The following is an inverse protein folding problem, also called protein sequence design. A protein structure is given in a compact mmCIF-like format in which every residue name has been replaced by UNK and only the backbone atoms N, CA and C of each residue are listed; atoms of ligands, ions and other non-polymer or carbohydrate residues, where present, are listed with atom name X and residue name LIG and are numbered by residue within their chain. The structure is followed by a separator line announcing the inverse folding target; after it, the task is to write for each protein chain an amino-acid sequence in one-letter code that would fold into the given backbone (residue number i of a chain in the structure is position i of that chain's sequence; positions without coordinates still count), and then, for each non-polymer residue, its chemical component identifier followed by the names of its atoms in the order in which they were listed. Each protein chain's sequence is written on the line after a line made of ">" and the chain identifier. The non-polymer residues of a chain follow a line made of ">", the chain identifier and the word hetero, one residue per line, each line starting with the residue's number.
data_IF_462184621410
#
_entry.id   IF_462184621410
#
_cell.length_a   1.000
_cell.length_b   1.000
_cell.length_c   1.000
_cell.angle_alpha   90.00
_cell.angle_beta   90.00
_cell.angle_gamma   90.00
#
_symmetry.space_group_name_H-M   'P 1'
#
loop_
_entity.id
_entity.type
_entity.pdbx_description
1 polymer ?
#
# COMPACT_ATOMS: atom_id res chain seq x y z
N UNK A 1 -1.29 15.96 -6.54
CA UNK A 1 -1.61 15.35 -5.22
C UNK A 1 -0.85 14.75 -4.45
N UNK A 2 -0.60 14.87 -2.86
CA UNK A 2 0.38 14.04 -2.42
C UNK A 2 -0.60 12.83 -1.58
N UNK A 3 -0.25 11.47 -2.50
CA UNK A 3 -0.69 10.32 -2.39
C UNK A 3 -0.48 9.47 -1.30
N UNK A 4 -1.20 9.53 -0.15
CA UNK A 4 -0.66 7.97 0.57
C UNK A 4 -0.60 6.61 -0.56
N UNK A 5 0.18 5.66 0.30
CA UNK A 5 0.07 4.40 -0.18
C UNK A 5 0.53 3.49 0.60
N UNK A 6 -0.48 2.68 1.26
CA UNK A 6 -0.54 1.52 2.53
C UNK A 6 -0.72 0.41 1.78
N UNK A 7 -0.60 -0.46 2.71
CA UNK A 7 -0.78 -2.02 2.73
C UNK A 7 -0.21 -2.78 3.71
N UNK A 8 -0.24 -4.40 4.00
CA UNK A 8 -0.06 -5.06 4.49
C UNK A 8 1.54 -5.05 4.36
N UNK A 9 2.36 -5.28 5.61
CA UNK A 9 3.74 -5.67 6.17
C UNK A 9 4.32 -7.14 5.54
N UNK A 10 3.38 -7.64 5.19
CA UNK A 10 4.31 -9.26 4.71
C UNK A 10 3.05 -9.43 3.06
N UNK A 11 3.08 -8.61 2.42
CA UNK A 11 2.92 -8.72 0.89
C UNK A 11 4.16 -8.91 0.22
N UNK A 12 4.61 -9.44 -0.46
CA UNK A 12 5.29 -10.05 -0.96
C UNK A 12 5.44 -9.71 -2.83
N UNK A 13 4.49 -9.80 -3.14
CA UNK A 13 4.82 -9.28 -4.90
C UNK A 13 4.32 -7.82 -5.13
N UNK A 14 5.91 -7.53 -5.71
CA UNK A 14 6.16 -5.96 -5.38
C UNK A 14 5.56 -5.63 -7.22
N UNK A 15 6.29 -6.73 -7.98
CA UNK A 15 5.57 -6.25 -9.20
C UNK A 15 4.51 -5.91 -9.27
N UNK A 16 3.54 -6.78 -8.69
CA UNK A 16 2.05 -6.24 -8.35
C UNK A 16 1.52 -5.26 -8.37
N UNK A 17 2.41 -4.14 -6.97
CA UNK A 17 2.14 -3.25 -6.80
C UNK A 17 2.90 -2.49 -7.61
N UNK A 18 3.86 -2.60 -8.29
CA UNK A 18 4.13 -1.46 -9.43
C UNK A 18 3.09 -1.59 -10.57
N UNK A 19 2.73 -2.35 -10.94
CA UNK A 19 1.69 -2.88 -11.99
C UNK A 19 0.55 -1.61 -11.90
N UNK A 20 -0.28 -2.06 -10.33
CA UNK A 20 -1.52 -0.92 -9.59
C UNK A 20 -1.15 0.24 -10.31
N UNK A 21 -0.27 0.52 -8.97
CA UNK A 21 0.64 1.53 -9.39
C UNK A 21 0.89 2.63 -10.68
N UNK A 22 1.64 2.19 -11.65
CA UNK A 22 1.45 2.31 -12.99
C UNK A 22 0.04 2.54 -13.77
N UNK A 23 -1.07 1.83 -13.48
CA UNK A 23 -2.20 1.58 -13.72
C UNK A 23 -3.19 2.87 -13.41
N UNK A 24 -2.65 2.98 -12.23
CA UNK A 24 -3.55 4.23 -11.29
C UNK A 24 -3.00 5.73 -11.50
N UNK A 25 -1.86 5.43 -11.52
CA UNK A 25 -0.84 7.01 -11.69
C UNK A 25 -1.68 7.60 -13.36
N UNK A 26 -1.94 7.09 -14.09
CA UNK A 26 -2.13 7.38 -15.04
C UNK A 26 -3.56 8.44 -15.20
N UNK A 27 -4.44 7.89 -13.88
CA UNK A 27 -5.74 8.73 -13.55
C UNK A 27 -5.40 9.89 -12.03
N UNK A 28 -4.93 9.41 -12.06
CA UNK A 28 -4.61 10.28 -10.63
C UNK A 28 -3.26 10.73 -11.21
N UNK A 29 -3.14 12.53 -10.37
CA UNK A 29 -1.99 12.96 -10.75
C UNK A 29 -0.81 12.98 -9.27
N UNK A 30 0.12 12.52 -9.38
CA UNK A 30 0.86 12.21 -8.37
C UNK A 30 1.82 12.81 -8.13
N UNK A 31 2.18 14.01 -7.15
CA UNK A 31 3.00 15.11 -7.07
C UNK A 31 4.07 14.82 -5.73
N UNK A 32 3.51 13.72 -5.32
CA UNK A 32 4.41 13.04 -4.09
C UNK A 32 3.81 12.13 -3.75
N UNK A 33 4.65 10.76 -3.29
CA UNK A 33 4.30 9.62 -2.34
C UNK A 33 4.43 9.94 -1.10
N UNK A 34 3.48 9.43 0.20
CA UNK A 34 3.83 9.09 1.29
C UNK A 34 3.04 7.59 1.69
N UNK A 35 4.45 7.33 2.37
CA UNK A 35 4.30 5.74 3.51
C UNK A 35 4.77 5.67 4.70
N UNK A 36 4.38 4.68 5.33
CA UNK A 36 5.01 4.27 6.97
C UNK A 36 5.90 4.02 7.17
N UNK A 37 6.74 3.77 6.29
CA UNK A 37 8.11 3.30 6.26
C UNK A 37 8.16 2.11 6.79
N UNK A 38 7.31 1.34 6.51
CA UNK A 38 7.30 -0.28 6.66
C UNK A 38 7.91 -1.27 5.78
N UNK A 39 7.66 -2.37 5.98
CA UNK A 39 8.04 -3.80 4.88
C UNK A 39 7.02 -3.62 4.25
N UNK A 40 7.05 -4.09 3.31
CA UNK A 40 6.17 -4.72 2.03
C UNK A 40 5.76 -3.71 1.10
N UNK A 41 4.34 -3.34 0.65
CA UNK A 41 3.57 -2.11 0.24
C UNK A 41 4.22 -0.91 0.88
N UNK A 42 4.43 -0.39 1.84
CA UNK A 42 5.35 1.07 2.24
C UNK A 42 6.74 1.08 1.38
N UNK A 43 7.25 -0.10 1.29
CA UNK A 43 8.36 -0.09 1.10
C UNK A 43 8.40 -0.05 -0.90
N UNK A 44 7.45 -1.45 -1.20
CA UNK A 44 7.51 -1.16 -2.56
C UNK A 44 7.11 -0.05 -3.14
N UNK A 45 6.18 0.94 -2.20
CA UNK A 45 5.83 1.91 -3.05
C UNK A 45 6.80 3.34 -3.51
N UNK A 46 7.47 3.54 -2.01
CA UNK A 46 8.67 4.19 -2.22
C UNK A 46 9.66 3.91 -3.17
N UNK A 47 9.94 2.62 -3.57
CA UNK A 47 11.13 1.85 -4.73
C UNK A 47 9.93 2.37 -6.12
N UNK A 48 8.81 2.75 -6.33
CA UNK A 48 8.55 2.67 -7.16
C UNK A 48 8.31 4.11 -7.61
N UNK A 49 7.95 5.22 -6.94
CA UNK A 49 8.05 6.48 -6.45
C UNK A 49 9.82 6.81 -6.66
N UNK A 50 10.47 6.49 -6.25
CA UNK A 50 12.12 6.71 -6.72
C UNK A 50 12.41 6.59 -7.93
N UNK A 51 11.84 5.43 -8.82
CA UNK A 51 11.36 4.80 -10.21
C UNK A 51 11.67 5.90 -11.25
N UNK A 52 10.46 6.46 -10.44
CA UNK A 52 9.31 7.64 -11.35
C UNK A 52 9.90 9.04 -11.07
N UNK A 53 10.92 9.07 -10.06
CA UNK A 53 11.56 10.50 -10.14
C UNK A 53 10.00 11.32 -9.22
N UNK A 54 9.79 10.63 -8.35
CA UNK A 54 8.25 10.93 -7.88
C UNK A 54 9.22 11.27 -5.94
N UNK A 55 8.97 12.89 -5.62
CA UNK A 55 9.20 13.23 -4.25
C UNK A 55 9.13 12.02 -3.57
N UNK A 56 8.84 12.00 -2.12
CA UNK A 56 8.60 10.88 -0.97
C UNK A 56 8.59 10.94 0.18
N UNK A 57 7.88 11.16 1.05
CA UNK A 57 7.73 11.47 2.35
C UNK A 57 7.28 10.41 3.16
N UNK A 58 7.90 10.05 4.02
CA UNK A 58 7.73 8.79 5.13
C UNK A 58 7.48 8.94 6.03
N UNK A 59 6.99 8.34 6.89
CA UNK A 59 6.46 8.48 8.04
C UNK A 59 6.70 7.18 8.74
N UNK A 60 7.97 7.47 9.58
CA UNK A 60 8.49 6.48 10.84
C UNK A 60 7.52 6.33 11.64
N UNK A 61 6.57 4.72 12.34
CA UNK A 61 6.13 4.68 13.51
C UNK A 61 7.18 4.62 15.10
N UNK A 62 6.84 5.43 15.77
CA UNK A 62 7.49 5.66 16.73
C UNK A 62 7.09 4.68 18.03
N UNK A 63 7.22 3.44 17.41
CA UNK A 63 7.06 2.38 18.27
C UNK A 63 7.93 2.55 19.83
N UNK A 64 9.11 3.28 20.29
CA UNK A 64 9.46 3.20 21.46
C UNK A 64 8.42 4.07 22.25
N UNK A 65 7.94 5.19 21.78
CA UNK A 65 7.32 6.29 22.22
C UNK A 65 6.42 6.09 22.56
N UNK A 66 5.08 5.57 21.54
CA UNK A 66 3.73 5.48 21.89
C UNK A 66 3.10 3.92 22.08
N UNK A 67 4.25 2.81 21.71
CA UNK A 67 4.08 1.09 21.92
C UNK A 67 2.93 1.23 20.99
N UNK A 68 1.91 0.25 20.96
CA UNK A 68 0.56 -0.12 20.27
C UNK A 68 0.28 0.96 19.21
N UNK A 69 0.40 2.02 19.51
CA UNK A 69 -0.36 3.50 19.20
C UNK A 69 0.31 3.73 18.32
N UNK A 70 1.50 4.06 18.34
CA UNK A 70 2.36 4.71 17.04
C UNK A 70 2.21 4.24 15.57
N UNK A 71 1.67 3.14 15.67
CA UNK A 71 1.08 2.48 13.93
C UNK A 71 -0.40 3.88 13.97
N UNK A 72 -1.08 3.75 14.84
CA UNK A 72 -2.42 4.71 14.60
C UNK A 72 -1.67 6.21 14.67
N UNK A 73 -0.79 7.11 15.38
CA UNK A 73 -0.58 8.45 15.72
C UNK A 73 -0.27 8.29 14.08
N UNK A 74 1.30 7.74 13.48
CA UNK A 74 1.69 7.54 12.64
C UNK A 74 0.75 7.63 11.49
N UNK A 75 -0.30 6.88 11.37
CA UNK A 75 -1.76 7.02 10.21
C UNK A 75 -2.22 8.10 10.09
N UNK A 76 -2.92 9.06 11.31
CA UNK A 76 -3.53 9.90 11.79
C UNK A 76 -1.99 11.55 11.25
N UNK A 77 -1.52 11.13 11.56
CA UNK A 77 -0.30 12.82 10.54
C UNK A 77 0.19 12.07 8.96
N UNK A 78 0.17 10.79 8.67
CA UNK A 78 0.23 10.89 7.20
C UNK A 78 -1.01 11.14 6.35
N UNK A 79 -1.84 11.12 7.28
CA UNK A 79 -4.04 11.29 6.86
C UNK A 79 -4.01 13.06 6.46
N UNK A 80 -3.41 13.54 7.74
CA UNK A 80 -3.20 15.39 8.02
C UNK A 80 -2.73 15.92 6.57
N UNK A 81 -1.93 15.58 6.14
CA UNK A 81 -0.90 16.00 4.81
C UNK A 81 -1.11 15.15 3.67
N UNK A 82 -2.00 14.23 3.91
CA UNK A 82 -2.48 13.99 2.31
C UNK A 82 -3.37 13.69 1.42
N UNK A 83 -3.58 14.06 0.42
CA UNK A 83 -4.66 14.32 -0.18
C UNK A 83 -5.92 13.14 -1.03
N UNK A 84 -5.14 12.32 -1.44
CA UNK A 84 -5.40 10.63 -1.65
C UNK A 84 -5.36 9.49 -1.22
N UNK A 85 -6.02 8.36 -1.11
CA UNK A 85 -5.61 7.28 -0.32
C UNK A 85 -5.51 5.86 -1.66
N UNK A 86 -4.53 5.36 -1.80
CA UNK A 86 -4.45 4.10 -2.77
C UNK A 86 -3.90 3.18 -1.53
N UNK A 87 -5.11 2.27 -0.88
CA UNK A 87 -4.86 0.95 0.35
C UNK A 87 -4.80 0.04 -0.63
N UNK A 88 -4.04 -1.14 -0.72
CA UNK A 88 -3.81 -2.32 -1.02
C UNK A 88 -3.90 -2.75 0.19
N UNK A 89 -4.96 -3.51 -0.13
CA UNK A 89 -6.38 -4.12 1.07
C UNK A 89 -6.65 -5.56 1.16
N UNK A 90 -6.16 -6.43 1.81
CA UNK A 90 -6.53 -7.60 2.08
C UNK A 90 -6.87 -7.82 3.47
N UNK A 91 -7.75 -7.34 4.52
CA UNK A 91 -8.22 -7.29 5.93
C UNK A 91 -7.07 -7.36 6.88
N UNK A 92 -5.84 -6.29 6.47
CA UNK A 92 -4.60 -6.20 7.44
C UNK A 92 -5.58 -5.02 8.33
N UNK A 93 -5.77 -4.97 9.62
CA UNK A 93 -5.84 -4.05 11.04
C UNK A 93 -5.09 -2.50 10.55
N UNK A 94 -3.67 -2.81 10.30
CA UNK A 94 -3.59 -1.64 10.12
C UNK A 94 -3.92 -0.58 8.63
N UNK A 95 -4.48 -1.38 7.58
CA UNK A 95 -4.38 -0.24 6.26
C UNK A 95 -6.22 -0.13 6.45
N UNK A 96 -6.99 -1.19 7.27
CA UNK A 96 -8.49 -1.14 7.24
C UNK A 96 -8.47 0.46 7.97
N UNK A 97 -7.72 0.69 9.51
CA UNK A 97 -7.43 2.19 10.22
C UNK A 97 -7.29 2.73 8.92
N UNK A 98 -6.12 2.80 8.37
CA UNK A 98 -5.98 3.85 7.21
C UNK A 98 -7.25 4.67 6.56
N UNK A 99 -8.04 3.27 6.01
CA UNK A 99 -8.95 3.99 4.89
C UNK A 99 -10.08 4.63 6.31
N UNK A 100 -10.32 4.16 7.09
CA UNK A 100 -11.38 4.73 7.99
C UNK A 100 -11.11 6.23 8.24
N UNK A 101 -9.91 6.18 8.77
CA UNK A 101 -8.66 7.96 8.96
C UNK A 101 -9.62 9.00 7.50
N UNK A 102 -8.95 7.93 6.30
CA UNK A 102 -9.22 9.15 5.07
C UNK A 102 -10.79 9.19 4.83
N UNK A 103 -11.49 8.23 4.77
CA UNK A 103 -12.75 8.59 5.21
C UNK A 103 -13.49 9.53 5.86
N UNK A 104 -13.28 9.48 6.97
CA UNK A 104 -13.64 10.43 8.70
C UNK A 104 -13.12 11.78 7.85
N UNK A 105 -12.06 11.88 7.13
CA UNK A 105 -11.54 13.56 6.82
C UNK A 105 -11.86 13.74 5.30
N UNK A 106 -13.21 12.90 4.93
CA UNK A 106 -13.73 13.06 3.36
C UNK A 106 -12.89 12.91 2.51
N UNK A 107 -11.67 12.58 2.60
CA UNK A 107 -10.54 12.08 1.70
C UNK A 107 -10.95 11.07 1.05
N UNK A 108 -11.00 11.38 -0.68
CA UNK A 108 -10.90 10.38 -1.37
C UNK A 108 -9.96 8.75 -1.45
N UNK A 109 -10.35 7.84 -1.36
CA UNK A 109 -10.02 6.49 -1.52
C UNK A 109 -10.06 5.53 -2.96
N UNK A 110 -8.97 5.45 -2.92
CA UNK A 110 -8.72 4.00 -3.62
C UNK A 110 -8.67 2.63 -3.15
N UNK A 111 -9.59 1.96 -2.97
CA UNK A 111 -9.05 0.19 -2.50
C UNK A 111 -8.41 -0.70 -3.62
N UNK A 112 -7.18 -1.37 -3.46
CA UNK A 112 -7.13 -2.52 -4.13
C UNK A 112 -7.30 -3.46 -3.22
N UNK A 113 -8.07 -4.38 -4.16
CA UNK A 113 -7.96 -5.96 -3.11
C UNK A 113 -7.11 -6.62 -3.45
N UNK A 114 -6.29 -7.10 -2.55
CA UNK A 114 -4.75 -8.29 -2.18
C UNK A 114 -5.61 -9.70 -2.08
N UNK A 115 -6.78 -10.05 -1.24
CA UNK A 115 -6.81 -10.74 -0.66
C UNK A 115 -7.03 -12.34 -1.41
N UNK A 116 -6.84 -12.66 -2.86
CA UNK A 116 -7.39 -13.55 -4.03
C UNK A 116 -6.15 -13.90 -4.53
N UNK A 117 -4.95 -12.92 -4.26
CA UNK A 117 -3.20 -13.34 -5.11
C UNK A 117 -2.17 -14.35 -4.30
N UNK A 118 -2.86 -14.44 -3.63
CA UNK A 118 -1.52 -15.49 -2.76
C UNK A 118 -2.62 -17.12 -3.28
N UNK A 119 -4.00 -16.74 -3.36
CA UNK A 119 -4.86 -18.04 -3.45
C UNK A 119 -4.68 -18.61 -5.40
N UNK A 120 -4.89 -17.44 -6.30
CA UNK A 120 -4.70 -17.54 -7.56
C UNK A 120 -3.21 -17.79 -7.94
N UNK A 121 -2.09 -17.47 -7.36
CA UNK A 121 -0.60 -17.85 -7.12
C UNK A 121 -0.72 -19.50 -7.02
N UNK A 122 -1.15 -19.96 -6.14
CA UNK A 122 -1.44 -21.35 -5.77
C UNK A 122 -1.74 -22.28 -6.54
N UNK A 123 -2.95 -21.90 -6.26
CA UNK A 123 -3.91 -22.54 -7.85
C UNK A 123 -3.23 -22.52 -9.27
N UNK A 124 -2.61 -21.66 -10.07
CA UNK A 124 -1.94 -21.37 -11.19
C UNK A 124 -0.66 -22.57 -11.27
N UNK A 125 -0.09 -22.31 -10.14
CA UNK A 125 1.34 -23.59 -10.12
C UNK A 125 0.82 -24.71 -9.48
N UNK A 126 -0.32 -24.93 -8.98
CA UNK A 126 -0.94 -26.56 -8.76
C UNK A 126 -1.55 -27.07 -10.21
N UNK A 127 -2.24 -26.02 -11.09
CA UNK A 127 -2.40 -26.49 -12.44
C UNK A 127 -1.40 -26.50 -13.48
N UNK A 128 -0.09 -25.59 -13.41
CA UNK A 128 1.06 -26.15 -14.04
C UNK A 128 1.88 -26.95 -13.95
N UNK A 129 1.74 -27.53 -13.14
CA UNK A 129 2.09 -28.81 -12.51
C UNK A 129 1.60 -30.12 -13.31
N UNK A 130 0.80 -29.97 -13.28
CA UNK A 130 -0.17 -30.96 -14.47
C UNK A 130 -0.04 -31.02 -15.37
N UNK A 131 0.32 -29.90 -16.28
CA UNK A 131 0.65 -29.51 -17.69
C UNK A 131 1.55 -29.98 -18.45
N UNK A 132 2.66 -30.88 -17.52
CA UNK A 132 3.90 -30.94 -17.96
C UNK A 132 4.13 -32.56 -17.82
N UNK A 133 3.29 -33.33 -17.99
CA UNK A 133 3.40 -34.51 -18.08
C UNK A 133 2.55 -35.48 -18.85
N UNK A 134 3.19 -35.44 -20.17
CA UNK A 134 2.75 -35.71 -21.71
C UNK A 134 4.56 -36.10 -21.97
#
# INVERSE_FOLDING_TARGET
>A
MKVIIAGPRDFKNESFIHMKLDELSKKIEISEVIHGLATGVDTFAGRWANKNNMPVLEFPAEWDKYGKRAGYIRNKQMSEVGDYLIAFYGGSKGTGMMIEIMKKLNKPVTIVDIEDIPKLEKKVRRLAIYSKGD
#
